data_IF_276765957990
#
_entry.id   IF_276765957990
#
_cell.length_a   1.000
_cell.length_b   1.000
_cell.length_c   1.000
_cell.angle_alpha   90.00
_cell.angle_beta   90.00
_cell.angle_gamma   90.00
#
_symmetry.space_group_name_H-M   'P 1'
#
loop_
_entity.id
_entity.type
_entity.pdbx_description
1 polymer ?
#
# COMPACT_ATOMS: atom_id res chain seq x y z
N UNK A 1 -13.38 17.30 1.89
CA UNK A 1 -12.99 18.13 2.91
C UNK A 1 -13.50 17.96 3.84
N UNK A 2 -12.13 18.80 5.43
CA UNK A 2 -12.75 17.86 6.29
C UNK A 2 -13.12 19.39 7.60
N UNK A 3 -13.84 20.23 6.87
CA UNK A 3 -14.49 21.61 8.07
C UNK A 3 -13.16 22.14 8.22
N UNK A 4 -13.34 23.45 9.38
CA UNK A 4 -12.92 24.55 9.13
C UNK A 4 -11.87 24.08 10.79
N UNK A 5 -11.73 23.42 11.58
CA UNK A 5 -11.19 22.47 12.40
C UNK A 5 -9.11 22.94 12.22
N UNK A 6 -8.69 23.18 12.79
CA UNK A 6 -7.25 23.20 12.46
C UNK A 6 -6.69 21.75 12.15
N UNK A 7 -7.22 21.04 12.56
CA UNK A 7 -6.82 19.39 12.44
C UNK A 7 -7.43 19.06 10.91
N UNK A 8 -8.99 19.79 10.93
CA UNK A 8 -9.01 18.98 8.96
C UNK A 8 -9.07 19.89 8.14
N UNK A 9 -8.06 21.06 8.96
CA UNK A 9 -7.49 22.00 7.53
C UNK A 9 -6.20 21.74 7.41
N UNK A 10 -5.31 21.08 8.00
CA UNK A 10 -4.14 20.31 8.16
C UNK A 10 -4.42 19.36 7.11
N UNK A 11 -5.53 18.21 7.38
CA UNK A 11 -5.73 17.06 6.76
C UNK A 11 -5.65 17.91 5.12
N UNK A 12 -6.45 19.20 4.55
CA UNK A 12 -6.97 19.15 3.25
C UNK A 12 -5.37 20.05 2.91
N UNK A 13 -4.53 20.77 3.72
CA UNK A 13 -3.51 21.43 3.32
C UNK A 13 -2.21 20.33 2.83
N UNK A 14 -2.29 19.43 3.79
CA UNK A 14 -1.46 18.28 3.25
C UNK A 14 -1.92 17.71 1.83
N UNK A 15 -3.17 17.57 1.73
CA UNK A 15 -3.52 16.80 0.11
C UNK A 15 -3.55 17.81 -1.09
N UNK A 16 -3.47 19.70 -0.56
CA UNK A 16 -2.81 20.11 -1.38
C UNK A 16 -1.53 20.00 -2.19
N UNK A 17 -0.93 19.85 -0.55
CA UNK A 17 0.82 19.67 -1.13
C UNK A 17 1.17 18.49 -1.90
N UNK A 18 0.32 17.48 -1.58
CA UNK A 18 0.33 16.27 -2.60
C UNK A 18 0.27 16.24 -3.77
N UNK A 19 -0.67 16.95 -4.49
CA UNK A 19 -1.17 17.46 -5.64
C UNK A 19 -0.22 18.23 -6.31
N UNK A 20 0.55 19.16 -5.56
CA UNK A 20 1.45 20.20 -6.20
C UNK A 20 2.82 19.24 -6.53
N UNK A 21 3.02 18.67 -5.37
CA UNK A 21 4.74 17.30 -5.47
C UNK A 21 4.89 16.64 -6.21
N UNK A 22 3.07 15.70 -6.21
CA UNK A 22 3.28 14.51 -7.37
C UNK A 22 1.72 14.45 -8.06
N UNK A 23 1.07 15.79 -8.06
CA UNK A 23 0.08 15.37 -9.22
C UNK A 23 -1.06 14.92 -8.52
N UNK A 24 -2.53 15.20 -8.78
CA UNK A 24 -3.77 14.45 -8.56
C UNK A 24 -4.05 13.37 -9.07
N UNK A 25 -3.56 12.96 -10.66
CA UNK A 25 -3.73 11.94 -11.06
C UNK A 25 -3.23 10.79 -9.99
N UNK A 26 -2.02 10.47 -9.72
CA UNK A 26 -1.35 9.58 -8.66
C UNK A 26 -2.08 9.28 -7.41
N UNK A 27 -2.90 10.58 -7.03
CA UNK A 27 -3.63 9.97 -5.94
C UNK A 27 -4.68 9.96 -5.67
N UNK A 28 -5.47 9.04 -6.99
CA UNK A 28 -6.82 8.83 -7.45
C UNK A 28 -6.65 7.27 -7.18
N UNK A 29 -5.11 6.68 -7.41
CA UNK A 29 -5.23 5.47 -7.27
C UNK A 29 -5.38 5.03 -5.79
N UNK A 30 -5.80 3.50 -6.00
CA UNK A 30 -6.46 3.22 -4.82
C UNK A 30 -5.81 1.78 -4.42
N UNK A 31 -5.90 1.16 -3.64
CA UNK A 31 -5.71 -0.06 -3.21
C UNK A 31 -5.67 -0.96 -1.78
N UNK A 32 -5.58 -2.00 -1.15
CA UNK A 32 -6.16 -2.23 -0.05
C UNK A 32 -4.80 -2.14 1.22
N UNK A 33 -5.16 -1.88 2.06
CA UNK A 33 -4.19 -2.09 2.98
C UNK A 33 -4.70 -3.31 3.91
N UNK A 34 -3.91 -4.20 4.38
CA UNK A 34 -3.72 -5.05 5.32
C UNK A 34 -3.26 -4.96 6.38
N UNK A 35 -4.01 -4.96 8.39
CA UNK A 35 -3.37 -4.50 9.20
C UNK A 35 -3.34 -6.14 9.96
N UNK A 36 -2.27 -6.25 10.13
CA UNK A 36 -2.27 -7.62 10.83
C UNK A 36 -1.10 -7.40 12.04
N UNK A 37 -1.67 -8.13 13.44
CA UNK A 37 -0.76 -8.26 14.38
C UNK A 37 -1.03 -10.05 15.11
N UNK A 38 -0.04 -10.05 15.87
CA UNK A 38 -0.13 -11.28 16.33
C UNK A 38 -0.86 -11.32 17.82
N UNK A 39 -1.83 -12.15 18.19
CA UNK A 39 -2.23 -12.12 19.70
C UNK A 39 -0.75 -12.23 21.14
N UNK A 40 -0.33 -12.62 20.70
CA UNK A 40 0.76 -11.88 22.22
C UNK A 40 1.88 -10.85 21.49
N UNK A 41 2.55 -9.92 22.75
CA UNK A 41 3.52 -9.33 22.79
C UNK A 41 4.77 -9.62 22.15
N UNK A 42 4.64 -9.72 20.54
CA UNK A 42 6.33 -10.14 19.60
C UNK A 42 6.98 -8.52 20.02
N UNK A 43 8.64 -8.85 20.10
CA UNK A 43 9.56 -7.92 19.81
C UNK A 43 9.11 -6.59 19.04
N UNK A 44 9.61 -5.53 18.94
CA UNK A 44 9.75 -4.98 17.79
C UNK A 44 10.55 -5.45 16.75
N UNK A 45 11.61 -6.13 17.22
CA UNK A 45 13.03 -7.01 16.40
C UNK A 45 12.05 -8.16 15.51
N UNK A 46 10.97 -8.90 16.36
CA UNK A 46 10.18 -9.75 15.68
C UNK A 46 9.38 -9.25 14.36
N UNK A 47 8.60 -8.32 14.41
CA UNK A 47 7.97 -7.32 13.44
C UNK A 47 8.63 -6.29 12.30
N UNK A 48 10.50 -6.15 13.37
CA UNK A 48 11.13 -5.75 12.30
C UNK A 48 11.46 -6.92 11.24
N UNK A 49 11.96 -7.82 11.87
CA UNK A 49 12.02 -9.23 11.28
C UNK A 49 11.02 -9.58 9.81
N UNK A 50 9.91 -9.65 10.37
CA UNK A 50 8.71 -9.91 9.46
C UNK A 50 9.04 -8.62 8.41
N UNK A 51 8.83 -7.61 8.64
CA UNK A 51 9.06 -6.51 7.61
C UNK A 51 9.92 -6.96 6.75
N UNK A 52 11.55 -6.96 7.31
CA UNK A 52 12.48 -7.40 6.09
C UNK A 52 12.15 -8.41 5.26
N UNK A 53 11.39 -9.57 5.79
CA UNK A 53 11.58 -10.80 5.02
C UNK A 53 9.93 -10.86 3.94
N UNK A 54 9.07 -9.98 4.63
CA UNK A 54 8.09 -9.16 3.73
C UNK A 54 8.48 -8.50 2.61
N UNK A 55 9.66 -7.60 2.74
CA UNK A 55 10.42 -6.45 1.80
C UNK A 55 11.33 -7.74 0.55
N UNK A 56 11.62 -8.31 0.91
CA UNK A 56 12.53 -9.75 -0.13
C UNK A 56 11.33 -10.27 -0.73
N UNK A 57 10.16 -10.94 -0.38
CA UNK A 57 9.34 -11.77 -0.69
C UNK A 57 8.11 -11.13 -1.74
N UNK A 58 7.67 -10.01 -1.49
CA UNK A 58 6.33 -9.21 -1.43
C UNK A 58 6.13 -9.17 -3.01
N UNK A 59 7.49 -9.38 -3.98
CA UNK A 59 6.89 -9.39 -5.35
C UNK A 59 6.15 -10.86 -5.67
N UNK A 60 5.79 -11.57 -5.06
CA UNK A 60 4.90 -12.83 -5.11
C UNK A 60 3.97 -12.98 -5.07
N UNK A 61 3.41 -11.44 -4.18
CA UNK A 61 1.89 -10.78 -4.06
C UNK A 61 1.69 -10.20 -5.30
N UNK A 62 2.58 -9.25 -5.64
CA UNK A 62 2.56 -8.82 -7.14
C UNK A 62 2.09 -9.35 -8.10
N UNK A 63 3.16 -10.87 -8.23
CA UNK A 63 2.61 -11.63 -9.04
C UNK A 63 1.45 -12.30 -9.25
N UNK A 64 0.90 -12.79 -7.71
CA UNK A 64 -0.02 -13.75 -7.41
C UNK A 64 -1.48 -12.49 -7.66
N UNK A 65 -1.98 -11.35 -6.87
CA UNK A 65 -3.08 -10.70 -6.68
C UNK A 65 -3.02 -9.24 -7.37
N UNK A 66 -1.63 -8.88 -8.24
CA UNK A 66 -1.79 -7.70 -9.30
C UNK A 66 -2.81 -7.65 -9.96
N UNK A 67 -3.79 -7.10 -10.13
CA UNK A 67 -4.95 -6.34 -11.19
C UNK A 67 -4.98 -5.04 -11.90
N UNK A 68 -4.04 -4.35 -11.61
CA UNK A 68 -3.75 -3.31 -12.38
C UNK A 68 -2.62 -3.10 -14.04
N UNK A 69 -2.75 -4.33 -14.84
CA UNK A 69 -1.66 -4.44 -16.22
C UNK A 69 -2.45 -3.35 -17.11
N UNK A 70 -3.16 -2.07 -17.23
CA UNK A 70 -3.41 -1.04 -18.08
C UNK A 70 -3.95 0.38 -17.22
N UNK A 71 -3.70 1.01 -17.86
CA UNK A 71 -4.60 2.73 -17.77
C UNK A 71 -5.20 2.72 -18.68
N UNK A 72 -5.98 4.35 -18.31
CA UNK A 72 -6.40 5.16 -19.77
C UNK A 72 -4.94 5.91 -19.95
N UNK A 73 -5.03 6.32 -20.51
CA UNK A 73 -4.47 7.14 -21.75
C UNK A 73 -4.02 8.30 -21.30
N UNK A 74 -5.44 8.74 -20.13
CA UNK A 74 -5.35 10.12 -19.59
C UNK A 74 -4.53 10.22 -18.76
N UNK A 75 -4.24 8.72 -17.49
CA UNK A 75 -3.33 8.70 -16.60
C UNK A 75 -1.69 9.57 -16.63
N UNK A 76 -1.41 8.74 -17.83
CA UNK A 76 0.18 9.29 -18.18
C UNK A 76 0.27 10.37 -19.11
N UNK A 77 -0.90 11.08 -19.74
CA UNK A 77 -0.68 12.25 -20.79
C UNK A 77 0.47 13.46 -20.26
N UNK A 78 1.27 13.82 -21.41
CA UNK A 78 2.35 14.47 -20.56
C UNK A 78 3.36 13.81 -19.68
N UNK A 79 3.48 12.74 -19.51
CA UNK A 79 4.40 12.36 -18.95
C UNK A 79 5.17 11.21 -19.70
N UNK A 80 6.91 11.01 -19.32
CA UNK A 80 7.19 9.80 -20.16
C UNK A 80 6.92 8.52 -19.10
N UNK A 81 7.16 7.51 -20.04
CA UNK A 81 6.11 6.17 -19.97
C UNK A 81 6.77 5.43 -21.02
N UNK A 82 6.87 3.98 -20.37
CA UNK A 82 6.81 2.80 -21.60
C UNK A 82 6.07 2.20 -21.95
N UNK A 83 4.89 2.53 -21.42
CA UNK A 83 3.41 1.65 -21.86
C UNK A 83 2.96 1.34 -23.51
N UNK A 84 3.18 0.59 -23.67
CA UNK A 84 2.56 0.03 -25.37
C UNK A 84 0.98 0.65 -25.63
N UNK A 85 0.20 1.15 -26.54
CA UNK A 85 -0.88 1.26 -26.87
C UNK A 85 -1.83 0.35 -27.34
N UNK A 86 -2.93 0.04 -26.42
CA UNK A 86 -3.67 -1.31 -26.59
C UNK A 86 -4.96 -0.94 -27.14
N UNK A 87 -5.70 0.38 -26.89
CA UNK A 87 -6.34 0.81 -27.67
C UNK A 87 -6.54 2.41 -27.82
N UNK A 88 -7.80 3.13 -28.32
CA UNK A 88 -7.47 4.93 -28.15
C UNK A 88 -7.15 5.46 -26.56
N UNK A 89 -8.66 4.68 -25.68
CA UNK A 89 -8.11 5.22 -24.32
C UNK A 89 -7.46 3.92 -23.59
N UNK A 90 -6.79 3.24 -24.16
CA UNK A 90 -5.45 1.88 -23.23
C UNK A 90 -4.83 1.95 -23.05
N UNK A 91 -3.59 2.39 -22.70
CA UNK A 91 -2.48 1.80 -22.86
C UNK A 91 -2.08 0.85 -21.72
N UNK A 92 -0.73 -0.30 -21.74
CA UNK A 92 -0.75 -1.41 -20.70
C UNK A 92 1.02 -2.19 -21.12
N UNK A 93 1.07 -3.06 -20.25
CA UNK A 93 2.14 -3.64 -20.62
C UNK A 93 1.81 -5.18 -20.63
N UNK A 94 2.25 -5.84 -21.86
CA UNK A 94 1.76 -7.25 -21.90
C UNK A 94 2.00 -8.74 -20.85
N UNK A 95 2.62 -8.16 -19.96
CA UNK A 95 3.21 -8.98 -19.06
C UNK A 95 3.12 -8.36 -17.41
N UNK A 96 2.55 -7.18 -17.42
CA UNK A 96 2.05 -6.70 -16.46
C UNK A 96 1.39 -6.97 -15.12
N UNK A 97 1.62 -6.72 -14.15
CA UNK A 97 1.02 -7.41 -12.88
C UNK A 97 0.14 -6.43 -12.40
N UNK A 98 0.88 -5.61 -11.70
CA UNK A 98 0.49 -4.40 -10.69
C UNK A 98 1.23 -3.07 -11.46
N UNK A 99 0.68 -2.10 -12.24
CA UNK A 99 0.98 -0.52 -12.92
C UNK A 99 1.16 0.19 -11.43
N UNK A 100 0.34 -0.44 -10.65
CA UNK A 100 0.54 0.63 -9.61
C UNK A 100 1.18 0.57 -8.61
N UNK A 101 2.06 -0.87 -8.93
CA UNK A 101 3.30 -0.75 -7.85
C UNK A 101 4.26 -0.58 -8.62
N UNK A 102 4.34 -0.51 -9.79
CA UNK A 102 5.57 0.00 -10.68
C UNK A 102 5.90 1.91 -10.55
N UNK A 103 6.51 2.15 -12.07
CA UNK A 103 7.27 3.30 -12.00
C UNK A 103 6.26 4.30 -12.22
N UNK A 104 4.80 4.14 -12.44
CA UNK A 104 4.08 4.64 -12.72
C UNK A 104 3.26 4.63 -11.56
N UNK A 105 3.27 4.40 -11.01
CA UNK A 105 2.66 4.58 -9.42
C UNK A 105 3.34 5.60 -8.60
N UNK A 106 3.00 5.12 -7.06
CA UNK A 106 3.33 6.20 -6.01
C UNK A 106 4.83 6.09 -5.68
N UNK A 107 5.32 6.42 -6.64
CA UNK A 107 6.88 6.83 -6.47
C UNK A 107 7.55 7.89 -7.25
N UNK A 108 7.87 8.75 -6.20
CA UNK A 108 8.74 10.08 -6.97
C UNK A 108 9.85 9.46 -6.75
N UNK A 109 11.15 10.50 -7.52
CA UNK A 109 11.95 10.43 -7.71
C UNK A 109 12.74 11.12 -6.08
N UNK A 110 12.23 12.03 -5.50
CA UNK A 110 12.01 12.52 -4.27
C UNK A 110 12.40 11.68 -3.36
N UNK A 111 11.47 10.45 -3.48
CA UNK A 111 11.51 9.40 -2.24
C UNK A 111 11.70 8.67 -2.80
N UNK A 112 12.79 8.43 -3.78
CA UNK A 112 13.97 7.32 -4.52
C UNK A 112 15.00 7.55 -3.51
N UNK A 113 15.65 8.39 -3.29
CA UNK A 113 16.71 9.10 -2.62
C UNK A 113 16.63 8.55 -1.10
N UNK A 114 15.35 8.25 -0.87
CA UNK A 114 15.56 7.58 0.93
C UNK A 114 15.43 6.57 1.03
N UNK A 115 16.83 6.28 1.58
CA UNK A 115 17.31 5.08 2.15
C UNK A 115 17.02 4.71 3.49
N UNK A 116 15.74 4.11 3.68
CA UNK A 116 15.22 3.80 4.89
C UNK A 116 15.65 2.34 5.90
N UNK A 117 16.23 2.17 7.01
CA UNK A 117 16.79 1.15 7.24
C UNK A 117 15.37 0.31 8.09
N UNK A 118 14.94 -0.99 7.99
CA UNK A 118 14.45 -1.84 8.64
C UNK A 118 15.41 -2.97 9.18
N UNK A 119 16.08 -3.08 9.92
CA UNK A 119 17.03 -3.37 10.41
C UNK A 119 16.56 -3.85 12.29
N UNK A 120 15.98 -2.33 12.48
CA UNK A 120 15.30 -1.88 13.99
C UNK A 120 14.83 -0.69 14.16
N UNK A 121 13.81 -1.05 15.05
CA UNK A 121 12.97 0.66 15.47
C UNK A 121 13.86 2.11 15.14
N UNK A 122 14.64 1.86 15.69
CA UNK A 122 15.66 3.32 16.47
C UNK A 122 16.16 3.48 14.62
N UNK A 123 16.79 2.42 13.84
CA UNK A 123 17.19 3.16 12.18
C UNK A 123 16.45 3.76 11.37
N UNK A 124 15.34 2.98 11.44
CA UNK A 124 14.13 3.04 10.64
C UNK A 124 13.37 4.43 11.43
N UNK A 125 13.42 4.84 12.72
CA UNK A 125 13.24 5.87 12.80
C UNK A 125 13.35 7.17 12.67
N UNK A 126 15.38 6.80 12.75
CA UNK A 126 16.08 7.96 12.41
C UNK A 126 15.92 8.25 10.87
N UNK A 127 16.08 7.20 10.18
CA UNK A 127 15.50 7.64 8.55
C UNK A 127 14.83 8.78 8.40
N UNK A 128 13.49 8.12 9.09
CA UNK A 128 12.04 8.92 8.92
C UNK A 128 12.34 10.29 9.16
N UNK A 129 12.82 10.81 10.69
CA UNK A 129 13.26 12.05 11.39
C UNK A 129 13.82 12.83 10.55
N UNK A 130 14.87 12.17 9.88
CA UNK A 130 15.51 13.45 9.06
C UNK A 130 14.81 13.49 7.44
N UNK A 131 14.20 12.49 6.96
CA UNK A 131 13.23 13.33 6.19
C UNK A 131 11.86 14.24 6.12
N UNK A 132 11.40 14.06 7.55
CA UNK A 132 10.38 15.06 7.94
C UNK A 132 11.42 16.37 8.60
N UNK A 133 12.47 16.49 9.17
CA UNK A 133 12.83 17.70 9.14
C UNK A 133 13.65 18.28 8.15
N UNK A 134 14.78 17.48 7.32
CA UNK A 134 15.34 18.34 6.96
C UNK A 134 14.66 18.98 5.48
N UNK A 135 14.40 20.44 5.04
CA UNK A 135 14.09 21.29 3.92
C UNK A 135 15.31 20.74 2.62
N UNK A 136 13.69 20.10 1.58
CA UNK A 136 14.02 19.96 0.29
C UNK A 136 14.37 20.92 -0.43
N UNK A 137 15.75 21.09 -1.17
CA UNK A 137 15.79 22.85 -1.97
C UNK A 137 15.04 23.10 -3.08
N UNK A 138 14.36 21.92 -3.67
CA UNK A 138 13.30 21.85 -4.86
C UNK A 138 11.84 22.84 -3.92
N UNK A 139 11.41 22.16 -3.00
CA UNK A 139 10.41 22.64 -2.00
C UNK A 139 10.24 23.87 -1.44
N UNK A 140 11.50 24.03 -0.74
CA UNK A 140 12.11 25.17 0.08
C UNK A 140 12.17 26.51 -1.28
N UNK A 141 12.74 26.24 -2.72
CA UNK A 141 12.05 27.06 -3.23
C UNK A 141 11.23 27.89 -3.53
N UNK A 142 10.15 26.75 -3.69
CA UNK A 142 8.62 26.83 -3.86
C UNK A 142 7.70 28.38 -2.79
N UNK A 143 8.45 27.66 -1.95
CA UNK A 143 7.88 28.41 -0.37
C UNK A 143 6.58 28.34 0.15
N UNK A 144 6.33 27.95 1.44
CA UNK A 144 4.69 27.81 1.90
C UNK A 144 3.75 29.29 1.63
N UNK A 145 3.04 28.94 1.24
CA UNK A 145 2.11 29.88 0.44
C UNK A 145 0.96 29.55 1.77
N UNK A 146 0.22 30.45 1.43
CA UNK A 146 -1.21 30.03 2.61
C UNK A 146 -1.83 29.18 2.46
N UNK A 147 -2.05 27.81 2.90
CA UNK A 147 -2.40 26.49 2.51
C UNK A 147 -2.17 25.20 1.18
N UNK A 148 -0.74 25.61 1.01
CA UNK A 148 -0.67 25.04 -0.30
C UNK A 148 0.18 23.59 0.05
N UNK A 149 1.00 23.97 1.57
CA UNK A 149 2.33 22.96 1.94
C UNK A 149 1.93 23.06 3.19
N UNK A 150 2.12 22.01 3.95
CA UNK A 150 2.39 21.61 5.47
C UNK A 150 3.51 22.33 5.86
N UNK A 151 4.78 21.67 5.20
CA UNK A 151 6.15 22.26 5.01
C UNK A 151 7.25 22.11 4.05
N UNK A 152 8.46 22.25 3.92
CA UNK A 152 9.29 22.74 2.68
C UNK A 152 10.64 21.07 3.03
N UNK A 153 10.00 20.29 3.91
CA UNK A 153 10.91 19.11 4.13
C UNK A 153 10.72 17.74 2.87
N UNK A 154 11.24 16.52 2.86
CA UNK A 154 10.86 15.62 1.67
C UNK A 154 9.57 15.55 2.02
N UNK A 155 9.40 15.09 3.55
CA UNK A 155 7.91 14.79 3.58
C UNK A 155 7.03 15.67 4.58
N UNK A 156 6.08 15.73 4.31
CA UNK A 156 4.77 16.73 5.23
C UNK A 156 4.74 15.91 6.41
N UNK A 157 4.63 14.59 6.40
CA UNK A 157 4.33 14.16 7.30
C UNK A 157 5.00 12.91 7.34
N UNK A 158 4.86 11.78 8.20
CA UNK A 158 5.07 10.20 8.14
C UNK A 158 4.35 9.61 7.08
N UNK A 159 2.82 10.01 7.07
CA UNK A 159 2.38 9.12 6.12
C UNK A 159 2.62 9.42 4.76
N UNK A 160 3.20 10.52 4.39
CA UNK A 160 4.08 10.72 2.82
C UNK A 160 4.58 9.49 2.95
N UNK A 161 5.67 8.96 3.43
CA UNK A 161 6.48 8.00 2.82
C UNK A 161 6.19 6.99 2.48
N UNK A 162 6.12 6.68 1.29
CA UNK A 162 5.63 5.51 0.51
C UNK A 162 6.47 4.23 0.77
N UNK A 163 5.86 3.60 1.64
CA UNK A 163 5.82 1.71 1.50
C UNK A 163 5.17 0.67 1.59
N UNK A 164 5.39 -0.29 0.83
CA UNK A 164 4.88 -2.10 0.45
C UNK A 164 4.52 -2.25 1.67
N UNK A 165 5.07 -2.17 3.17
CA UNK A 165 4.59 -2.56 4.37
C UNK A 165 4.77 -1.04 5.38
N UNK A 166 4.50 -0.68 6.45
CA UNK A 166 4.53 -0.09 7.30
C UNK A 166 4.24 -0.68 9.07
N UNK A 167 5.31 -0.27 9.82
CA UNK A 167 5.24 -0.50 11.00
C UNK A 167 3.88 0.45 11.90
N UNK A 168 3.24 -0.34 12.61
CA UNK A 168 2.22 0.66 13.29
C UNK A 168 2.00 0.77 14.35
N UNK A 169 1.20 1.90 15.30
CA UNK A 169 1.34 1.71 16.27
C UNK A 169 -0.60 2.86 16.82
N UNK A 170 -1.37 2.15 17.50
CA UNK A 170 -2.77 3.04 17.92
C UNK A 170 -2.03 4.73 18.10
N UNK A 171 -2.58 5.88 17.41
CA UNK A 171 -1.99 6.77 17.59
C UNK A 171 -2.67 7.82 18.72
N UNK A 172 -2.71 8.90 19.92
CA UNK A 172 -3.76 9.38 20.80
C UNK A 172 -3.84 10.65 19.93
N UNK A 173 -4.85 11.21 20.33
CA UNK A 173 -4.80 13.01 19.68
C UNK A 173 -4.24 13.58 19.45
N UNK A 174 -3.96 14.17 18.68
CA UNK A 174 -2.95 14.96 18.26
C UNK A 174 -1.54 14.39 18.27
N UNK A 175 -1.21 13.17 18.33
CA UNK A 175 0.13 12.67 18.69
C UNK A 175 0.63 12.32 16.72
N UNK A 176 1.87 12.10 17.31
CA UNK A 176 3.03 11.67 15.60
C UNK A 176 2.82 10.42 15.29
N UNK A 177 2.69 9.97 14.41
CA UNK A 177 2.91 8.24 14.10
C UNK A 177 4.59 7.98 14.32
N UNK A 178 5.16 8.95 14.21
CA UNK A 178 6.79 8.12 14.73
C UNK A 178 6.97 8.43 16.30
N UNK A 179 6.31 9.53 17.01
CA UNK A 179 6.50 9.66 18.61
C UNK A 179 5.85 8.04 18.75
N UNK A 180 4.88 7.84 18.41
CA UNK A 180 3.87 6.80 18.79
C UNK A 180 4.41 5.14 18.97
N UNK A 181 5.39 5.23 17.82
CA UNK A 181 6.24 4.12 17.29
C UNK A 181 7.74 3.90 18.78
N UNK A 182 8.21 5.19 18.27
CA UNK A 182 9.32 4.87 19.45
C UNK A 182 9.03 4.60 21.10
N UNK A 183 8.02 5.80 21.58
CA UNK A 183 7.90 5.48 22.77
C UNK A 183 7.23 4.20 23.20
N UNK A 184 6.71 3.12 21.97
CA UNK A 184 5.38 2.46 22.56
C UNK A 184 5.87 1.09 21.90
N UNK A 185 6.65 1.12 20.64
CA UNK A 185 7.14 0.10 19.41
C UNK A 185 5.75 -0.26 19.12
N UNK A 186 6.19 -1.38 18.13
CA UNK A 186 4.82 -1.89 17.18
C UNK A 186 4.06 -2.79 17.60
N UNK A 187 2.98 -2.53 17.40
CA UNK A 187 1.79 -2.94 17.15
C UNK A 187 1.53 -3.96 16.51
N UNK A 188 1.10 -3.34 15.34
CA UNK A 188 0.68 -4.15 14.23
C UNK A 188 1.54 -3.90 13.17
N UNK A 189 1.51 -4.67 11.84
CA UNK A 189 2.08 -4.01 10.06
C UNK A 189 1.12 -3.90 9.51
N UNK A 190 1.21 -2.75 8.44
CA UNK A 190 0.01 -2.34 7.92
C UNK A 190 1.02 -2.63 6.41
N UNK A 191 0.04 -3.88 5.69
CA UNK A 191 0.53 -4.50 4.07
C UNK A 191 0.05 -3.63 3.36
N UNK A 192 0.52 -2.65 2.27
CA UNK A 192 -0.03 -1.41 1.48
C UNK A 192 0.67 -2.05 0.04
N UNK A 193 0.79 -3.00 -0.16
CA UNK A 193 0.91 -3.20 -2.07
C UNK A 193 -0.28 -3.78 -2.46
N UNK A 194 -1.22 -4.29 -2.31
CA UNK A 194 -2.43 -5.27 -2.32
C UNK A 194 -3.34 -4.24 -3.33
N UNK A 195 -3.52 -4.77 -4.87
CA UNK A 195 -3.74 -4.04 -5.47
C UNK A 195 -5.65 -4.16 -5.37
N UNK A 196 -6.40 -3.53 -6.07
CA UNK A 196 -8.47 -3.85 -6.10
C UNK A 196 -8.59 -5.45 -7.01
N UNK A 197 -8.92 -6.42 -6.62
CA UNK A 197 -9.62 -7.57 -7.25
C UNK A 197 -10.57 -6.74 -8.37
N UNK A 198 -10.66 -6.71 -8.98
CA UNK A 198 -11.85 -6.12 -10.17
C UNK A 198 -13.13 -6.71 -10.05
N UNK A 199 -13.06 -8.17 -9.93
CA UNK A 199 -13.90 -9.30 -10.14
C UNK A 199 -14.45 -9.76 -8.88
N UNK A 200 -14.48 -8.29 -7.52
CA UNK A 200 -15.40 -8.85 -6.65
C UNK A 200 -16.06 -7.61 -6.20
N UNK A 201 -16.90 -7.24 -5.62
CA UNK A 201 -17.91 -6.06 -5.00
C UNK A 201 -16.88 -5.48 -3.96
N UNK A 202 -16.14 -6.28 -3.49
CA UNK A 202 -15.03 -5.47 -1.93
C UNK A 202 -13.95 -5.47 -2.29
N UNK A 203 -13.43 -5.81 -3.27
CA UNK A 203 -12.43 -5.85 -3.76
C UNK A 203 -11.01 -6.83 -3.44
N UNK A 204 -11.92 -7.48 -2.40
CA UNK A 204 -10.50 -8.62 -1.48
C UNK A 204 -11.35 -9.74 -1.50
N UNK A 205 -10.62 -11.16 -1.63
CA UNK A 205 -12.07 -12.51 -0.93
C UNK A 205 -11.07 -13.10 0.18
N UNK A 206 -11.67 -13.63 1.15
CA UNK A 206 -11.75 -14.20 2.22
C UNK A 206 -10.14 -15.38 1.50
N UNK A 207 -10.01 -15.59 0.76
CA UNK A 207 -8.84 -16.83 0.17
C UNK A 207 -7.39 -15.70 0.26
N UNK A 208 -7.69 -14.70 -0.60
CA UNK A 208 -6.46 -13.47 -0.13
C UNK A 208 -6.17 -12.98 0.91
N UNK A 209 -7.10 -12.92 1.94
CA UNK A 209 -6.80 -12.51 3.55
C UNK A 209 -6.08 -13.86 4.00
N UNK A 210 -6.97 -15.63 3.93
CA UNK A 210 -5.86 -16.47 4.32
C UNK A 210 -5.01 -16.59 3.66
N UNK A 211 -4.41 -16.45 2.38
CA UNK A 211 -3.19 -16.63 1.89
C UNK A 211 -2.37 -15.31 2.70
N UNK A 212 -2.62 -13.66 3.14
CA UNK A 212 -1.86 -13.24 3.75
C UNK A 212 -1.80 -13.49 4.75
N UNK A 213 -2.19 -14.07 5.91
CA UNK A 213 -2.35 -14.41 6.83
C UNK A 213 -0.99 -15.59 7.02
N UNK A 214 -0.78 -16.25 6.32
CA UNK A 214 -0.04 -17.38 5.90
C UNK A 214 1.05 -17.15 5.88
N UNK A 215 1.37 -15.99 4.75
CA UNK A 215 2.72 -15.09 3.50
C UNK A 215 3.10 -14.17 5.00
N UNK A 216 2.13 -13.43 5.80
CA UNK A 216 3.14 -12.88 7.07
C UNK A 216 3.56 -14.01 7.98
N UNK A 217 2.97 -14.91 8.37
CA UNK A 217 3.28 -15.83 8.94
C UNK A 217 4.89 -16.71 8.60
N UNK A 218 5.00 -16.77 7.14
CA UNK A 218 6.25 -17.36 6.69
C UNK A 218 7.45 -15.99 7.31
N UNK A 219 6.93 -14.81 6.65
CA UNK A 219 8.15 -13.75 6.66
C UNK A 219 8.47 -13.63 8.09
N UNK A 220 7.21 -13.83 9.24
CA UNK A 220 7.97 -13.51 10.79
C UNK A 220 8.51 -14.86 11.09
N UNK A 221 8.89 -16.28 10.80
CA UNK A 221 9.66 -17.47 10.86
C UNK A 221 10.48 -17.68 9.82
N UNK A 222 10.88 -17.40 9.16
CA UNK A 222 11.88 -17.20 8.71
C UNK A 222 13.16 -16.61 9.24
N UNK A 223 14.24 -16.99 8.96
CA UNK A 223 15.36 -16.38 9.26
C UNK A 223 15.31 -15.12 8.80
N UNK A 224 16.03 -14.11 9.01
CA UNK A 224 15.71 -12.82 8.79
C UNK A 224 16.87 -11.91 8.94
N UNK A 225 18.18 -12.19 8.37
CA UNK A 225 19.16 -11.20 8.20
C UNK A 225 19.08 -9.84 8.58
N UNK A 226 20.02 -8.84 8.72
CA UNK A 226 19.96 -7.52 8.19
C UNK A 226 19.95 -7.37 7.33
N UNK A 227 19.49 -6.51 6.28
CA UNK A 227 19.21 -6.07 5.03
C UNK A 227 20.59 -5.21 4.75
N UNK A 228 21.10 -4.87 3.59
CA UNK A 228 22.22 -4.43 3.29
C UNK A 228 21.37 -3.80 2.06
N UNK A 229 22.28 -2.48 1.46
CA UNK A 229 22.05 -1.59 0.45
C UNK A 229 22.08 -2.31 -0.93
N UNK A 230 23.01 -3.07 -1.10
CA UNK A 230 22.70 -3.82 -1.95
C UNK A 230 21.15 -4.87 -2.36
N UNK A 231 21.07 -5.81 -1.16
CA UNK A 231 20.12 -5.98 -1.26
C UNK A 231 18.83 -5.16 -1.39
N UNK A 232 18.45 -4.35 -1.00
CA UNK A 232 18.07 -3.39 -1.18
C UNK A 232 17.55 -2.77 -2.50
N UNK A 233 18.59 -2.73 -3.13
CA UNK A 233 18.61 -2.52 -4.58
C UNK A 233 18.27 -3.69 -5.23
N UNK A 234 18.69 -4.79 -4.93
CA UNK A 234 17.84 -6.07 -5.49
C UNK A 234 16.28 -6.47 -5.31
N UNK A 235 15.81 -5.94 -4.24
CA UNK A 235 15.05 -5.86 -3.43
C UNK A 235 13.68 -5.03 -4.36
N UNK A 236 14.23 -3.67 -4.40
CA UNK A 236 13.54 -2.57 -5.35
C UNK A 236 13.43 -3.03 -6.81
N UNK A 237 14.76 -3.56 -7.41
CA UNK A 237 14.70 -4.04 -8.85
C UNK A 237 13.67 -5.25 -9.01
N UNK A 238 13.25 -5.84 -8.47
CA UNK A 238 12.80 -7.38 -8.40
C UNK A 238 10.99 -6.90 -8.38
N UNK A 239 10.86 -6.09 -7.28
CA UNK A 239 9.31 -5.42 -7.20
C UNK A 239 9.35 -5.05 -8.65
N UNK A 240 10.30 -4.12 -9.41
CA UNK A 240 10.16 -3.28 -10.53
C UNK A 240 9.39 -4.00 -11.79
N UNK A 241 10.61 -5.55 -11.63
CA UNK A 241 10.47 -6.36 -12.76
C UNK A 241 9.39 -7.10 -13.19
N UNK A 242 8.73 -7.28 -11.21
CA UNK A 242 7.42 -8.17 -11.36
C UNK A 242 6.23 -7.39 -11.36
N UNK A 243 6.04 -6.08 -10.96
CA UNK A 243 5.12 -5.07 -11.47
C UNK A 243 4.99 -4.70 -12.74
N UNK A 244 5.83 -4.75 -13.84
CA UNK A 244 5.84 -4.65 -15.16
C UNK A 244 6.08 -5.92 -15.71
N UNK A 245 6.49 -6.85 -15.37
CA UNK A 245 6.91 -8.12 -16.61
C UNK A 245 6.80 -9.33 -16.02
N UNK A 246 5.89 -9.27 -14.88
CA UNK A 246 5.85 -10.69 -13.81
C UNK A 246 5.36 -11.85 -14.54
N UNK A 247 3.92 -11.54 -15.25
CA UNK A 247 3.48 -12.61 -16.17
C UNK A 247 4.62 -13.32 -17.19
N UNK A 248 5.85 -12.56 -17.74
CA UNK A 248 6.72 -12.93 -18.75
C UNK A 248 7.47 -14.60 -18.05
N UNK A 249 7.42 -15.19 -19.37
CA UNK A 249 8.28 -16.61 -19.35
C UNK A 249 9.61 -16.61 -18.91
N UNK A 250 9.92 -17.24 -18.00
CA UNK A 250 11.48 -17.92 -17.62
C UNK A 250 12.16 -16.02 -17.13
N UNK A 251 10.87 -15.06 -16.39
CA UNK A 251 11.42 -14.32 -16.00
C UNK A 251 12.11 -14.35 -14.89
N UNK A 252 13.53 -13.50 -14.13
CA UNK A 252 14.67 -14.09 -13.61
C UNK A 252 14.51 -12.66 -12.38
N UNK A 253 14.88 -12.90 -11.36
CA UNK A 253 15.18 -12.16 -10.20
C UNK A 253 16.29 -12.39 -9.31
N UNK A 254 17.01 -10.99 -9.19
CA UNK A 254 18.19 -10.75 -8.64
C UNK A 254 18.27 -11.33 -7.09
N UNK A 255 18.96 -12.88 -6.22
CA UNK A 255 19.00 -13.29 -4.79
C UNK A 255 19.82 -13.26 -4.24
N UNK A 256 20.62 -12.06 -3.67
CA UNK A 256 21.91 -12.23 -3.11
C UNK A 256 23.01 -12.09 -4.79
N UNK A 257 23.75 -13.27 -4.90
CA UNK A 257 24.67 -12.99 -5.94
C UNK A 257 24.50 -14.00 -7.01
N UNK A 258 23.04 -14.33 -7.16
CA UNK A 258 22.21 -15.15 -8.63
C UNK A 258 21.40 -14.40 -9.13
N UNK A 259 20.76 -14.94 -9.93
CA UNK A 259 19.78 -14.76 -10.44
C UNK A 259 18.91 -16.08 -10.60
N UNK A 260 17.31 -15.86 -10.41
CA UNK A 260 16.65 -17.55 -9.99
C UNK A 260 15.61 -16.91 -10.60
N UNK A 261 14.48 -17.92 -11.28
CA UNK A 261 13.57 -18.02 -12.22
C UNK A 261 12.32 -17.43 -11.13
N UNK A 262 11.36 -16.49 -11.16
CA UNK A 262 10.33 -15.89 -10.90
C UNK A 262 9.43 -17.15 -10.26
N UNK A 263 9.16 -18.36 -10.96
CA UNK A 263 8.71 -19.60 -10.62
C UNK A 263 9.13 -20.47 -9.87
N UNK A 264 10.18 -20.91 -9.80
CA UNK A 264 11.49 -21.72 -9.49
C UNK A 264 11.15 -20.94 -8.12
N UNK A 265 11.78 -19.60 -7.52
CA UNK A 265 11.38 -18.65 -5.77
C UNK A 265 9.87 -19.02 -5.40
N UNK A 266 9.15 -18.73 -6.32
CA UNK A 266 7.67 -18.32 -6.12
C UNK A 266 7.17 -19.80 -4.90
N UNK A 267 7.78 -21.29 -5.90
CA UNK A 267 7.53 -22.03 -5.65
C UNK A 267 8.25 -22.80 -4.51
N UNK A 268 9.44 -22.39 -3.78
CA UNK A 268 9.82 -22.26 -2.52
C UNK A 268 9.13 -22.07 -1.05
N UNK A 269 8.91 -20.13 -1.64
CA UNK A 269 8.33 -19.65 -0.50
C UNK A 269 6.80 -19.98 -0.55
N UNK A 270 6.13 -20.65 -1.77
CA UNK A 270 4.78 -21.05 -1.54
C UNK A 270 5.27 -22.48 -0.33
N UNK A 271 6.18 -23.33 -0.89
CA UNK A 271 6.30 -24.75 -0.10
C UNK A 271 6.74 -24.06 1.90
N UNK A 272 7.58 -23.72 1.91
CA UNK A 272 7.68 -22.95 2.92
C UNK A 272 6.26 -22.48 3.81
N UNK A 273 5.54 -22.00 3.02
CA UNK A 273 3.75 -21.56 3.48
C UNK A 273 3.30 -22.99 4.04
N UNK A 274 3.45 -24.29 3.22
CA UNK A 274 2.40 -25.46 3.93
C UNK A 274 2.54 -26.00 5.15
N UNK A 275 3.31 -26.32 5.90
CA UNK A 275 3.53 -26.62 7.06
C UNK A 275 2.69 -25.42 7.65
N UNK A 276 2.66 -23.97 7.69
CA UNK A 276 2.33 -23.16 8.26
C UNK A 276 0.48 -22.96 7.96
N UNK A 277 0.59 -22.91 6.81
CA UNK A 277 -1.11 -23.41 6.26
C UNK A 277 -1.56 -24.46 6.66
N UNK A 278 -1.15 -25.42 7.13
CA UNK A 278 -1.53 -27.22 7.79
C UNK A 278 -1.68 -26.68 8.95
N UNK A 279 -1.01 -25.54 9.70
CA UNK A 279 -0.99 -25.83 11.18
C UNK A 279 -2.12 -24.73 11.49
N UNK A 280 -2.56 -23.40 10.72
CA UNK A 280 -3.79 -22.70 11.15
C UNK A 280 -5.28 -23.74 10.75
N UNK A 281 -4.60 -24.38 9.23
CA UNK A 281 -5.81 -25.54 9.45
C UNK A 281 -6.39 -26.33 10.75
N UNK A 282 -5.55 -26.91 10.88
CA UNK A 282 -5.53 -27.44 12.68
C UNK A 282 -6.31 -26.93 13.63
N UNK A 283 -6.33 -25.72 13.96
CA UNK A 283 -7.23 -24.86 14.40
C UNK A 283 -8.75 -24.44 14.24
N UNK A 284 -8.42 -24.31 12.67
CA UNK A 284 -9.57 -23.59 11.86
C UNK A 284 -10.18 -23.74 10.33
N UNK A 285 -10.06 -25.13 10.37
CA UNK A 285 -11.04 -26.22 9.26
C UNK A 285 -9.39 -26.60 8.05
N UNK A 286 -9.96 -26.32 6.74
CA UNK A 286 -9.17 -26.87 5.80
C UNK A 286 -8.76 -25.72 4.70
N UNK A 287 -9.60 -24.34 5.02
CA UNK A 287 -9.31 -22.68 4.16
C UNK A 287 -8.10 -22.21 3.83
N UNK A 288 -7.36 -22.60 4.50
CA UNK A 288 -5.92 -22.01 4.23
C UNK A 288 -5.13 -22.81 3.77
N UNK A 289 -4.91 -24.30 3.73
CA UNK A 289 -4.56 -25.03 2.52
C UNK A 289 -4.92 -24.80 0.85
N UNK A 290 -6.22 -24.58 0.99
CA UNK A 290 -7.18 -24.01 -0.31
C UNK A 290 -6.19 -22.93 -0.77
N UNK A 291 -6.54 -21.83 0.41
CA UNK A 291 -5.75 -20.64 -0.13
C UNK A 291 -4.47 -20.66 -0.83
N UNK A 292 -3.54 -21.41 -0.24
CA UNK A 292 -2.03 -21.40 -0.62
C UNK A 292 -2.08 -22.63 -1.85
N UNK A 293 -2.90 -23.46 -1.81
CA UNK A 293 -2.95 -24.35 -3.44
C UNK A 293 -3.36 -23.34 -4.45
N UNK A 294 -3.95 -22.98 -4.06
CA UNK A 294 -4.79 -22.05 -5.45
C UNK A 294 -3.66 -20.81 -5.74
N UNK A 295 -2.74 -20.20 -4.96
CA UNK A 295 -1.69 -19.74 -5.08
C UNK A 295 -0.72 -20.73 -5.66
N UNK A 296 -0.54 -21.43 -5.52
CA UNK A 296 0.51 -22.60 -6.13
C UNK A 296 -0.32 -23.01 -7.54
N UNK A 297 -0.96 -23.23 -7.76
CA UNK A 297 -1.66 -23.23 -9.17
C UNK A 297 -1.66 -21.82 -9.83
N UNK A 298 -2.20 -20.85 -9.82
CA UNK A 298 -1.61 -19.45 -9.89
C UNK A 298 0.02 -19.16 -10.41
N UNK A 299 0.72 -19.72 -9.50
CA UNK A 299 2.08 -19.63 -10.08
C UNK A 299 2.79 -20.88 -11.06
N UNK A 300 2.00 -22.00 -11.35
CA UNK A 300 1.99 -22.62 -12.44
C UNK A 300 1.31 -22.61 -13.90
N UNK A 301 0.27 -21.75 -13.31
CA UNK A 301 -0.45 -20.76 -14.54
C UNK A 301 -0.45 -19.04 -14.86
N UNK A 302 0.55 -18.86 -15.80
CA UNK A 302 0.05 -16.95 -15.21
C UNK A 302 -0.99 -16.75 -16.09
N UNK A 303 -1.54 -17.26 -16.61
CA UNK A 303 -2.78 -16.77 -17.24
C UNK A 303 -4.04 -16.76 -16.31
N UNK A 304 -4.10 -17.62 -15.69
CA UNK A 304 -4.66 -17.48 -14.33
C UNK A 304 -4.96 -16.33 -13.66
N UNK A 305 -3.87 -15.59 -13.56
CA UNK A 305 -3.11 -14.68 -12.29
C UNK A 305 -4.43 -13.67 -12.68
N UNK A 306 -4.79 -12.59 -11.29
CA UNK A 306 -5.97 -11.45 -11.73
C UNK A 306 -5.60 -10.76 -13.02
N UNK A 307 -4.06 -9.77 -13.14
CA UNK A 307 -3.83 -9.43 -14.10
C UNK A 307 -4.10 -9.98 -15.87
N UNK A 308 -3.85 -11.12 -15.83
CA UNK A 308 -4.26 -11.70 -17.22
C UNK A 308 -5.70 -11.97 -17.54
N UNK A 309 -6.10 -12.01 -16.55
CA UNK A 309 -7.65 -12.26 -16.46
C UNK A 309 -8.52 -10.97 -16.80
N UNK A 310 -7.73 -9.70 -16.12
CA UNK A 310 -8.26 -8.18 -16.63
C UNK A 310 -8.01 -8.19 -18.06
N UNK A 311 -6.73 -8.61 -19.11
CA UNK A 311 -6.58 -8.03 -20.08
C UNK A 311 -7.40 -9.26 -20.93
N UNK A 312 -7.60 -10.09 -20.82
CA UNK A 312 -8.57 -11.17 -20.95
C UNK A 312 -10.42 -11.07 -21.45
N UNK A 313 -10.32 -10.32 -19.97
CA UNK A 313 -11.57 -10.13 -19.84
C UNK A 313 -12.34 -8.27 -20.74
N UNK A 314 -11.15 -7.62 -20.46
CA UNK A 314 -10.95 -6.55 -21.50
C UNK A 314 -11.05 -6.52 -23.42
N UNK A 315 -10.42 -7.74 -23.36
CA UNK A 315 -10.21 -8.46 -24.92
C UNK A 315 -11.78 -9.15 -25.67
N UNK A 316 -12.19 -9.79 -24.44
CA UNK A 316 -13.39 -10.45 -24.84
C UNK A 316 -14.76 -9.54 -24.77
N UNK A 317 -14.80 -8.92 -23.51
CA UNK A 317 -16.08 -7.89 -23.88
C UNK A 317 -15.99 -6.41 -23.55
N UNK A 318 -14.84 -6.07 -23.67
CA UNK A 318 -14.81 -4.41 -24.35
C UNK A 318 -14.18 -3.70 -25.09
N UNK A 319 -13.49 -4.30 -26.03
CA UNK A 319 -12.54 -4.39 -27.56
C UNK A 319 -11.31 -3.49 -26.56
N UNK A 320 -10.74 -4.05 -25.97
CA UNK A 320 -9.91 -3.56 -25.11
C UNK A 320 -9.55 -2.55 -24.82
N UNK A 321 -10.76 -1.81 -24.15
CA UNK A 321 -10.93 -0.45 -23.89
C UNK A 321 -10.90 -0.62 -21.82
N UNK A 322 -9.89 -0.22 -21.28
CA UNK A 322 -9.85 -0.04 -19.72
C UNK A 322 -11.02 0.70 -19.52
N UNK A 323 -11.59 1.88 -19.84
CA UNK A 323 -12.54 2.38 -19.10
C UNK A 323 -13.69 2.14 -19.50
N UNK A 324 -14.34 1.56 -20.29
CA UNK A 324 -15.29 0.43 -20.57
C UNK A 324 -15.36 -0.96 -19.46
N UNK A 325 -14.30 -1.35 -19.84
CA UNK A 325 -14.08 -2.57 -18.60
C UNK A 325 -14.53 -2.14 -17.20
N UNK A 326 -13.84 -1.17 -16.69
CA UNK A 326 -13.93 -0.62 -15.06
C UNK A 326 -15.26 -0.56 -14.75
N UNK A 327 -15.86 0.20 -15.42
CA UNK A 327 -17.04 1.12 -15.88
C UNK A 327 -18.29 0.24 -15.84
N UNK A 328 -17.98 -0.77 -16.78
CA UNK A 328 -18.80 -2.10 -16.42
C UNK A 328 -19.28 -2.77 -15.07
N UNK A 329 -18.04 -3.52 -14.73
CA UNK A 329 -17.47 -3.97 -13.18
C UNK A 329 -18.29 -2.92 -11.78
N UNK A 330 -17.70 -1.55 -12.30
CA UNK A 330 -17.94 -0.33 -11.58
C UNK A 330 -19.88 -0.50 -11.14
N UNK A 331 -20.32 -0.56 -12.32
CA UNK A 331 -22.37 -0.46 -11.86
C UNK A 331 -22.35 -2.17 -11.50
N UNK A 332 -21.96 -2.87 -11.96
CA UNK A 332 -22.24 -4.52 -12.01
C UNK A 332 -21.88 -4.78 -9.94
N UNK A 333 -20.89 -4.21 -9.41
CA UNK A 333 -20.97 -4.28 -7.90
C UNK A 333 -21.79 -3.29 -7.50
N UNK A 334 -21.99 -1.92 -8.11
CA UNK A 334 -23.06 -1.13 -7.13
C UNK A 334 -23.93 -2.09 -7.21
N UNK A 335 -24.35 -2.47 -7.91
CA UNK A 335 -26.22 -3.18 -8.24
C UNK A 335 -26.23 -4.22 -7.28
N UNK A 336 -24.83 -5.21 -7.11
CA UNK A 336 -24.72 -6.16 -6.29
C UNK A 336 -24.71 -5.70 -4.76
N UNK A 337 -24.09 -4.21 -4.16
CA UNK A 337 -24.26 -4.05 -3.03
C UNK A 337 -25.71 -3.26 -2.75
N UNK A 338 -26.30 -2.55 -3.69
CA UNK A 338 -27.38 -2.26 -3.45
C UNK A 338 -28.68 -2.87 -3.46
N UNK A 339 -28.59 -4.18 -3.68
CA UNK A 339 -29.63 -5.68 -3.86
C UNK A 339 -29.15 -6.30 -2.13
N UNK A 340 -27.97 -6.15 -1.43
CA UNK A 340 -27.83 -6.32 -0.10
C UNK A 340 -28.93 -6.03 1.00
N UNK A 341 -29.40 -7.26 1.47
CA UNK A 341 -30.76 -6.80 2.64
C UNK A 341 -29.56 -5.89 3.86
N UNK A 342 -30.19 -4.38 3.76
CA UNK A 342 -29.23 -3.86 5.22
C UNK A 342 -30.91 -3.97 6.39
N UNK A 343 -29.85 -4.48 7.07
CA UNK A 343 -31.53 -4.90 8.24
C UNK A 343 -31.74 -3.23 9.01
N UNK A 344 -32.88 -3.74 9.69
CA UNK A 344 -33.12 -2.01 10.17
C UNK A 344 -31.90 -1.36 11.25
N UNK A 345 -31.32 -3.29 12.17
CA UNK A 345 -30.23 -2.35 13.42
C UNK A 345 -28.92 -2.13 12.83
N UNK A 346 -28.62 -2.69 11.69
CA UNK A 346 -26.92 -1.68 10.68
C UNK A 346 -27.54 -0.41 10.00
N UNK A 347 -28.94 -0.36 9.86
CA UNK A 347 -28.90 1.03 9.25
C UNK A 347 -28.94 2.45 10.22
N UNK A 348 -29.89 2.30 11.50
CA UNK A 348 -29.99 2.89 12.61
C UNK A 348 -28.81 3.04 13.66
N UNK A 349 -27.71 2.02 13.64
CA UNK A 349 -26.11 1.92 13.60
C UNK A 349 -25.81 2.86 13.06
N UNK A 350 -25.60 3.19 11.64
CA UNK A 350 -25.25 4.03 10.72
C UNK A 350 -25.48 5.24 10.63
N UNK A 351 -26.59 5.74 10.79
CA UNK A 351 -27.15 6.74 11.20
C UNK A 351 -26.98 7.26 12.62
N UNK A 352 -27.54 6.72 13.43
CA UNK A 352 -26.07 7.11 14.75
C UNK A 352 -24.92 7.65 14.87
N UNK A 353 -23.99 6.99 13.79
CA UNK A 353 -22.48 6.87 13.60
C UNK A 353 -22.29 8.36 13.14
N UNK A 354 -23.08 8.46 12.11
CA UNK A 354 -23.28 9.81 10.96
C UNK A 354 -23.66 10.92 12.15
N UNK A 355 -24.58 10.95 12.46
CA UNK A 355 -25.14 12.01 13.98
C UNK A 355 -23.63 11.95 14.76
N UNK A 356 -23.20 11.11 15.13
CA UNK A 356 -22.22 11.81 16.14
C UNK A 356 -21.23 11.99 15.58
N UNK A 357 -20.53 11.71 14.48
CA UNK A 357 -19.49 12.15 13.62
C UNK A 357 -19.61 13.97 13.46
N UNK A 358 -20.86 14.04 13.67
CA UNK A 358 -20.78 15.57 12.64
C UNK A 358 -21.16 16.17 14.29
N UNK A 359 -21.35 15.90 15.24
CA UNK A 359 -21.35 16.20 16.29
C UNK A 359 -19.62 16.39 17.03
N UNK A 360 -19.19 15.37 16.47
CA UNK A 360 -17.93 15.54 17.22
C UNK A 360 -16.96 16.44 16.16
N UNK A 361 -17.01 16.67 15.22
CA UNK A 361 -16.58 17.04 14.17
C UNK A 361 -16.84 18.81 14.17
N UNK A 362 -18.55 19.53 14.91
CA UNK A 362 -18.52 20.72 15.55
C UNK A 362 -17.90 20.72 16.76
N UNK A 363 -17.91 19.74 17.71
CA UNK A 363 -16.64 20.19 18.86
C UNK A 363 -15.79 20.50 18.54
N UNK A 364 -14.63 19.76 17.58
CA UNK A 364 -13.38 19.95 17.69
C UNK A 364 -13.23 21.07 16.65
N UNK A 365 -14.12 21.94 15.97
CA UNK A 365 -14.14 22.87 15.40
C UNK A 365 -14.06 23.94 16.32
N UNK A 366 -15.40 23.52 17.46
CA UNK A 366 -15.86 24.98 18.52
C UNK A 366 -14.34 24.69 19.34
N UNK A 367 -13.69 23.86 19.56
CA UNK A 367 -12.26 23.71 20.56
C UNK A 367 -11.15 24.08 20.21
N UNK A 368 -10.63 24.17 19.06
CA UNK A 368 -9.85 25.48 18.15
C UNK A 368 -9.59 26.91 19.07
N UNK A 369 -8.35 26.97 19.72
CA UNK A 369 -8.16 28.31 20.42
C UNK A 369 -6.95 29.18 19.68
N UNK A 370 -6.16 28.80 18.65
CA UNK A 370 -5.31 29.24 18.23
C UNK A 370 -5.38 29.74 16.84
N UNK A 371 -5.20 30.12 15.93
CA UNK A 371 -5.34 30.12 14.67
C UNK A 371 -4.27 28.69 13.68
N UNK A 372 -4.74 28.84 12.47
CA UNK A 372 -4.16 27.54 12.07
C UNK A 372 -2.62 27.78 12.04
N UNK A 373 -1.93 28.38 11.37
CA UNK A 373 -0.65 29.11 11.59
C UNK A 373 0.22 28.72 12.58
N UNK A 374 -0.54 28.83 13.50
CA UNK A 374 0.38 28.68 15.07
C UNK A 374 0.18 27.04 15.45
N UNK A 375 -1.00 26.29 15.24
CA UNK A 375 -1.07 25.18 15.08
C UNK A 375 -0.29 23.87 14.29
N UNK A 376 -0.56 24.66 13.55
CA UNK A 376 0.87 24.10 12.16
C UNK A 376 2.31 23.85 12.49
N UNK A 377 2.90 25.12 12.80
CA UNK A 377 4.43 25.20 13.95
C UNK A 377 4.46 24.08 14.44
N UNK A 378 3.17 24.08 15.26
CA UNK A 378 3.37 23.54 16.81
C UNK A 378 3.41 22.03 16.17
N UNK A 379 2.58 21.37 15.50
CA UNK A 379 2.22 20.10 14.86
C UNK A 379 3.05 19.82 14.82
N UNK A 380 3.84 20.41 13.70
CA UNK A 380 5.04 19.78 12.96
C UNK A 380 6.35 19.89 13.68
N UNK A 381 6.96 20.91 14.88
CA UNK A 381 7.72 21.35 15.95
C UNK A 381 8.35 19.67 16.12
N UNK A 382 9.90 19.98 16.00
CA UNK A 382 10.76 18.36 16.39
C UNK A 382 10.25 18.33 17.52
N UNK A 383 9.88 18.85 18.92
CA UNK A 383 9.47 18.05 19.99
C UNK A 383 8.26 16.87 20.05
N UNK A 384 7.57 17.21 19.20
CA UNK A 384 5.90 16.25 18.69
C UNK A 384 6.63 15.07 18.09
N UNK A 385 7.99 14.86 17.78
CA UNK A 385 8.74 13.52 17.08
C UNK A 385 9.18 12.59 18.20
N UNK A 386 9.77 13.38 19.02
CA UNK A 386 11.02 12.85 20.04
C UNK A 386 10.06 13.30 21.55
N UNK A 387 9.35 13.39 22.12
CA UNK A 387 8.95 13.49 22.85
C UNK A 387 8.03 12.15 23.69
#
# INVERSE_FOLDING_TARGET
RYGSSNVGWAKTVYRTGLSHRYGRRMQTISGIHYNFSLPDARSNDDYFALIRNFRRHSWLLLYLFGASPAVCSSFVAGRDHELVRLSEDTLYLPYATSLRMGRLGYQSDAQASLAVSYNDLNSYAASLEEALTRPYPAYEAIGIRQGDELNTTLLQIENEFYSTIRPKRRIKRGERPLHALRERGVEYVEVRLMDLDPFVPIAITADTVRFLDVFLLHCLLCDSPPDTPEELAAITGNKQRVASRGREPGLRLTRGPQEIELAEWGGEVLADCGPIASALDRANGTAYREALGAAVAALADPDSTPSARVLQAMARDHGNSYVRFVLALSRAHRDTILELPLSAEVAERFARLAEGSLAEQRRIEAADTVPFETYRQRYLSAPNLNV
#
